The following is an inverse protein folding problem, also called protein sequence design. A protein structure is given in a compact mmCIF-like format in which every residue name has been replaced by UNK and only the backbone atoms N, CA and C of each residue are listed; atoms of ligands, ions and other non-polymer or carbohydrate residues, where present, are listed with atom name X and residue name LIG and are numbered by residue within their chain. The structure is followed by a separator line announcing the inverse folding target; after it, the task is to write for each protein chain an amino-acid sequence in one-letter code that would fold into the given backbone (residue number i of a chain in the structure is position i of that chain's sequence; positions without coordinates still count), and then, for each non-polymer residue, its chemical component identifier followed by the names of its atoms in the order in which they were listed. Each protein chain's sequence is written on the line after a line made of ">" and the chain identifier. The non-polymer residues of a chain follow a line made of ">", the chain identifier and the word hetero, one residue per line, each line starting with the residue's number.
data_IF_201859425567
#
_entry.id   IF_201859425567
#
_cell.length_a   1.000
_cell.length_b   1.000
_cell.length_c   1.000
_cell.angle_alpha   90.00
_cell.angle_beta   90.00
_cell.angle_gamma   90.00
#
_symmetry.space_group_name_H-M   'P 1'
#
loop_
_entity.id
_entity.type
_entity.pdbx_description
1 polymer ?
#
# COMPACT_ATOMS: atom_id res chain seq x y z
N UNK A 1 -3.24 -34.33 3.23
CA UNK A 1 -2.93 -33.29 3.86
C UNK A 1 -4.39 -33.25 5.20
N UNK A 2 -3.70 -33.66 6.24
CA UNK A 2 -5.16 -33.88 7.32
C UNK A 2 -5.23 -32.04 7.37
N UNK A 3 -6.51 -32.02 7.70
CA UNK A 3 -6.86 -30.11 8.16
C UNK A 3 -7.73 -30.61 9.09
N UNK A 4 -6.98 -29.92 10.26
CA UNK A 4 -7.30 -30.13 11.81
C UNK A 4 -8.53 -29.46 11.80
N UNK A 5 -9.34 -30.72 12.23
CA UNK A 5 -10.88 -30.67 12.49
C UNK A 5 -11.20 -30.19 13.96
N UNK A 6 -11.59 -29.15 14.51
CA UNK A 6 -12.05 -29.11 15.57
C UNK A 6 -13.65 -29.16 16.25
N UNK A 7 -13.61 -30.03 17.39
CA UNK A 7 -15.09 -30.99 17.80
C UNK A 7 -16.03 -30.57 17.63
N UNK A 8 -16.83 -29.82 16.62
CA UNK A 8 -18.14 -29.71 16.05
C UNK A 8 -17.87 -29.12 14.61
N UNK A 9 -18.30 -30.82 13.68
CA UNK A 9 -18.20 -30.89 12.27
C UNK A 9 -18.68 -29.34 11.59
N UNK A 10 -18.72 -28.16 11.61
CA UNK A 10 -18.50 -27.47 10.82
C UNK A 10 -17.12 -26.92 10.55
N UNK A 11 -17.08 -26.67 8.94
CA UNK A 11 -15.77 -26.53 8.19
C UNK A 11 -16.49 -24.86 8.48
N UNK A 12 -15.25 -24.16 8.92
CA UNK A 12 -15.06 -22.89 8.98
C UNK A 12 -15.54 -22.25 7.66
N UNK A 13 -16.48 -21.30 7.37
CA UNK A 13 -16.84 -20.79 6.19
C UNK A 13 -16.07 -19.78 5.87
N UNK A 14 -15.33 -19.72 5.53
CA UNK A 14 -14.35 -18.34 5.08
C UNK A 14 -15.58 -17.17 4.19
N UNK A 15 -15.25 -16.28 5.35
CA UNK A 15 -16.21 -15.01 4.79
C UNK A 15 -15.78 -14.55 4.04
N UNK A 16 -15.17 -14.69 2.59
CA UNK A 16 -15.04 -13.20 1.71
C UNK A 16 -16.19 -11.96 1.76
N UNK A 17 -16.14 -11.35 2.86
CA UNK A 17 -16.53 -10.03 2.26
C UNK A 17 -15.77 -9.41 1.51
N UNK A 18 -15.72 -9.70 0.17
CA UNK A 18 -15.41 -9.06 -0.47
C UNK A 18 -15.70 -7.11 -0.32
N UNK A 19 -14.53 -6.85 0.12
CA UNK A 19 -14.67 -5.05 0.13
C UNK A 19 -14.78 -4.80 -0.99
N UNK A 20 -16.05 -4.56 -1.34
CA UNK A 20 -16.14 -4.01 -2.53
C UNK A 20 -17.51 -4.07 -3.44
N UNK A 21 -18.52 -3.67 -2.57
CA UNK A 21 -19.47 -2.84 -2.83
C UNK A 21 -20.10 -1.71 -4.00
N UNK A 22 -19.11 -1.88 -4.69
CA UNK A 22 -18.18 -0.92 -5.67
C UNK A 22 -18.91 -1.41 -6.89
N UNK A 23 -19.72 -1.06 -7.77
CA UNK A 23 -20.91 -1.04 -8.93
C UNK A 23 -19.72 -1.46 -10.09
N UNK A 24 -19.44 -2.50 -10.72
CA UNK A 24 -18.65 -2.69 -11.39
C UNK A 24 -18.63 -1.38 -12.75
N UNK A 25 -16.96 -1.26 -12.56
CA UNK A 25 -16.74 -0.44 -13.40
C UNK A 25 -17.71 -0.98 -14.97
N UNK A 26 -18.94 0.36 -15.67
CA UNK A 26 -19.83 0.20 -16.75
C UNK A 26 -18.76 -0.14 -17.81
N UNK A 27 -17.00 0.26 -18.03
CA UNK A 27 -16.18 0.26 -18.65
C UNK A 27 -15.41 -1.04 -18.88
N UNK A 28 -15.60 -1.73 -17.88
CA UNK A 28 -14.86 -2.90 -17.35
C UNK A 28 -16.06 -4.17 -17.71
N UNK A 29 -17.28 -3.77 -17.65
CA UNK A 29 -18.26 -4.55 -18.33
C UNK A 29 -18.37 -4.87 -19.71
N UNK A 30 -18.38 -3.59 -20.37
CA UNK A 30 -18.22 -3.90 -22.01
C UNK A 30 -17.89 -4.66 -22.41
N UNK A 31 -16.30 -4.34 -21.90
CA UNK A 31 -14.95 -5.18 -22.42
C UNK A 31 -15.13 -6.61 -21.94
N UNK A 32 -15.63 -6.80 -21.01
CA UNK A 32 -15.62 -8.53 -20.85
C UNK A 32 -16.85 -9.21 -21.68
N UNK A 33 -18.04 -8.20 -21.76
CA UNK A 33 -19.40 -8.63 -23.20
C UNK A 33 -18.17 -8.59 -24.14
N UNK A 34 -17.49 -7.70 -24.68
CA UNK A 34 -16.65 -7.81 -26.13
C UNK A 34 -15.52 -8.49 -26.24
N UNK A 35 -14.66 -9.42 -24.84
CA UNK A 35 -13.90 -10.05 -25.07
C UNK A 35 -14.52 -11.70 -25.14
N UNK A 36 -15.94 -11.75 -24.34
CA UNK A 36 -16.79 -12.82 -24.57
C UNK A 36 -17.59 -12.98 -26.11
N UNK A 37 -18.19 -12.20 -26.75
CA UNK A 37 -18.52 -11.62 -28.10
C UNK A 37 -17.57 -12.43 -29.10
N UNK A 38 -16.36 -11.79 -29.05
CA UNK A 38 -15.09 -12.75 -29.76
C UNK A 38 -14.40 -13.75 -29.45
N UNK A 39 -14.33 -14.46 -28.40
CA UNK A 39 -14.16 -15.38 -27.98
C UNK A 39 -15.32 -16.38 -28.37
N UNK A 40 -16.71 -16.61 -28.31
CA UNK A 40 -17.55 -17.14 -28.38
C UNK A 40 -17.87 -17.49 -29.94
N UNK A 41 -17.33 -16.58 -31.00
CA UNK A 41 -16.94 -16.98 -32.17
C UNK A 41 -15.81 -17.56 -32.86
N UNK A 42 -14.95 -17.54 -31.93
CA UNK A 42 -13.68 -18.01 -32.36
C UNK A 42 -12.75 -19.53 -31.22
N UNK A 43 -14.05 -19.94 -30.38
CA UNK A 43 -13.49 -21.21 -29.78
C UNK A 43 -12.24 -21.01 -28.40
N UNK A 44 -12.77 -19.51 -27.62
CA UNK A 44 -11.93 -19.18 -26.69
C UNK A 44 -10.94 -18.51 -27.21
N UNK A 45 -10.49 -18.12 -28.48
CA UNK A 45 -9.19 -18.03 -28.87
C UNK A 45 -9.43 -15.98 -29.45
N UNK A 46 -8.82 -15.41 -29.51
CA UNK A 46 -8.68 -14.32 -30.45
C UNK A 46 -8.69 -12.92 -29.52
N UNK A 47 -8.32 -12.80 -28.36
CA UNK A 47 -8.25 -11.77 -27.41
C UNK A 47 -6.95 -12.07 -26.91
N UNK A 48 -6.01 -10.83 -26.87
CA UNK A 48 -4.89 -10.76 -26.52
C UNK A 48 -4.11 -9.07 -25.41
N UNK A 49 -4.06 -9.65 -24.33
CA UNK A 49 -3.60 -8.83 -23.37
C UNK A 49 -2.50 -8.14 -23.07
N UNK A 50 -2.09 -6.94 -23.24
CA UNK A 50 -0.58 -6.34 -22.84
C UNK A 50 -0.56 -5.57 -21.09
N UNK A 51 0.06 -6.09 -20.11
CA UNK A 51 0.30 -5.39 -19.64
C UNK A 51 1.53 -5.64 -18.79
N UNK A 52 2.27 -4.44 -17.99
CA UNK A 52 3.82 -4.45 -17.74
C UNK A 52 3.40 -5.26 -16.40
N UNK A 53 2.60 -5.43 -15.50
CA UNK A 53 2.46 -6.18 -14.43
C UNK A 53 0.97 -6.43 -14.14
N UNK A 54 1.03 -7.75 -14.20
CA UNK A 54 -0.42 -8.63 -14.47
C UNK A 54 -1.12 -8.68 -13.43
N UNK A 55 -0.61 -8.33 -12.26
CA UNK A 55 -0.89 -8.69 -10.85
C UNK A 55 -0.54 -7.33 -9.92
N UNK A 56 -1.78 -6.58 -9.02
CA UNK A 56 -1.38 -5.60 -8.09
C UNK A 56 -1.42 -6.25 -6.38
N UNK A 57 -0.92 -7.55 -6.74
CA UNK A 57 -1.39 -8.84 -5.33
C UNK A 57 -2.58 -8.88 -4.34
N UNK A 58 -3.98 -8.03 -5.81
CA UNK A 58 -5.03 -8.76 -4.99
C UNK A 58 -5.59 -9.99 -5.71
N UNK A 59 -6.09 -10.69 -4.95
CA UNK A 59 -6.93 -12.27 -5.41
C UNK A 59 -7.69 -11.71 -6.45
N UNK A 60 -8.86 -11.01 -6.20
CA UNK A 60 -9.56 -10.83 -7.22
C UNK A 60 -9.23 -9.95 -8.47
N UNK A 61 -8.18 -9.28 -9.04
CA UNK A 61 -7.60 -8.89 -9.51
C UNK A 61 -6.96 -10.30 -10.39
N UNK A 62 -6.06 -11.08 -10.19
CA UNK A 62 -5.31 -12.40 -10.20
C UNK A 62 -6.64 -13.21 -11.35
N UNK A 63 -7.92 -13.38 -10.46
CA UNK A 63 -9.42 -13.88 -10.73
C UNK A 63 -9.59 -13.21 -11.89
N UNK A 64 -10.27 -11.84 -12.38
CA UNK A 64 -10.71 -11.34 -12.69
C UNK A 64 -9.83 -11.36 -14.38
N UNK A 65 -8.58 -11.06 -14.30
CA UNK A 65 -7.79 -11.15 -15.22
C UNK A 65 -7.66 -12.74 -15.66
N UNK A 66 -7.82 -13.74 -14.95
CA UNK A 66 -7.66 -14.90 -15.91
C UNK A 66 -9.24 -15.62 -16.22
N UNK A 67 -10.15 -14.92 -15.74
CA UNK A 67 -11.73 -14.48 -16.05
C UNK A 67 -11.97 -14.24 -17.80
N UNK A 68 -10.46 -13.54 -18.11
CA UNK A 68 -10.79 -12.28 -19.61
C UNK A 68 -10.43 -13.33 -20.64
N UNK A 69 -9.09 -14.41 -19.88
CA UNK A 69 -8.35 -14.87 -20.77
C UNK A 69 -8.01 -16.32 -21.10
N UNK A 70 -8.82 -16.76 -19.82
CA UNK A 70 -8.37 -18.15 -19.98
C UNK A 70 -9.30 -18.80 -18.78
N UNK A 71 -10.68 -18.75 -18.68
CA UNK A 71 -11.86 -19.01 -18.26
C UNK A 71 -12.28 -20.58 -17.94
N UNK A 72 -12.02 -21.58 -18.97
CA UNK A 72 -11.87 -22.98 -19.30
C UNK A 72 -10.74 -23.37 -18.05
N UNK A 73 -9.68 -22.17 -18.29
CA UNK A 73 -8.48 -23.27 -17.14
C UNK A 73 -9.03 -22.94 -15.61
N UNK A 74 -9.13 -22.13 -15.61
CA UNK A 74 -9.83 -22.32 -14.28
C UNK A 74 -10.98 -23.32 -14.04
N UNK A 75 -11.78 -23.85 -14.63
CA UNK A 75 -13.34 -24.44 -14.90
C UNK A 75 -12.00 -25.79 -14.61
N UNK A 76 -11.52 -26.21 -15.65
CA UNK A 76 -10.78 -27.30 -15.17
C UNK A 76 -10.08 -27.85 -13.43
N UNK A 77 -9.93 -26.93 -12.98
CA UNK A 77 -9.16 -26.63 -11.52
C UNK A 77 -10.20 -26.68 -10.72
N UNK A 78 -11.80 -26.51 -11.04
CA UNK A 78 -12.49 -26.58 -10.13
C UNK A 78 -13.29 -25.51 -9.50
N UNK A 79 -12.47 -24.59 -10.21
CA UNK A 79 -13.15 -23.18 -10.37
C UNK A 79 -13.71 -22.54 -10.80
N UNK A 80 -15.03 -22.09 -10.51
CA UNK A 80 -15.80 -21.32 -11.50
C UNK A 80 -16.69 -20.52 -11.21
N UNK A 81 -15.89 -19.56 -9.97
CA UNK A 81 -16.68 -18.42 -9.23
C UNK A 81 -15.30 -17.87 -8.50
N UNK A 82 -15.20 -16.29 -8.03
CA UNK A 82 -14.62 -15.88 -7.26
C UNK A 82 -14.36 -16.28 -6.05
N UNK A 83 -15.59 -16.86 -5.26
CA UNK A 83 -15.72 -17.49 -4.18
C UNK A 83 -14.73 -18.79 -3.82
N UNK A 84 -15.25 -19.51 -5.01
CA UNK A 84 -14.69 -20.88 -4.83
C UNK A 84 -12.71 -20.48 -5.37
N UNK A 85 -12.24 -19.24 -6.36
CA UNK A 85 -11.16 -19.33 -6.53
C UNK A 85 -10.24 -18.97 -4.88
N UNK A 86 -10.85 -17.63 -4.39
CA UNK A 86 -9.89 -17.35 -2.99
C UNK A 86 -10.53 -18.58 -2.01
N UNK A 87 -10.97 -19.52 -2.16
CA UNK A 87 -11.04 -20.62 -1.02
C UNK A 87 -10.58 -21.40 -1.41
N UNK A 88 -9.60 -21.79 -2.73
CA UNK A 88 -8.66 -22.57 -2.73
C UNK A 88 -7.61 -22.29 -2.95
N UNK A 89 -7.04 -20.76 -2.98
CA UNK A 89 -6.10 -20.35 -3.86
C UNK A 89 -5.58 -18.82 -2.15
N UNK A 90 -6.61 -18.51 -1.58
CA UNK A 90 -6.13 -17.45 -0.87
C UNK A 90 -5.92 -18.12 0.73
N UNK A 91 -5.25 -17.46 1.55
CA UNK A 91 -4.83 -17.61 2.64
C UNK A 91 -5.62 -16.35 3.42
N UNK A 92 -6.64 -16.24 4.28
CA UNK A 92 -7.03 -15.04 4.78
C UNK A 92 -6.69 -15.35 6.37
N UNK A 93 -6.48 -13.95 7.03
CA UNK A 93 -6.53 -14.03 8.06
C UNK A 93 -6.70 -12.69 8.97
N UNK A 94 -7.92 -12.63 9.61
CA UNK A 94 -8.34 -11.62 10.55
C UNK A 94 -7.47 -10.62 11.00
N UNK A 95 -7.45 -9.13 10.84
CA UNK A 95 -6.63 -8.26 11.43
C UNK A 95 -7.43 -7.12 11.89
N UNK A 96 -7.15 -6.85 13.30
CA UNK A 96 -7.55 -5.78 13.68
C UNK A 96 -6.87 -4.38 12.91
N UNK A 97 -7.65 -3.73 12.74
CA UNK A 97 -6.56 -2.51 11.58
C UNK A 97 -7.37 -1.16 12.54
N UNK A 98 -6.88 -0.35 13.16
CA UNK A 98 -7.08 1.08 13.57
C UNK A 98 -7.63 1.92 12.56
N UNK A 99 -8.54 2.12 12.15
CA UNK A 99 -9.22 3.07 11.62
C UNK A 99 -9.21 4.72 12.07
N UNK A 100 -9.33 5.53 10.78
CA UNK A 100 -9.17 7.05 10.99
C UNK A 100 -10.34 7.46 11.81
N UNK A 101 -11.44 7.09 12.01
CA UNK A 101 -12.39 7.64 12.64
C UNK A 101 -12.31 7.24 14.61
N UNK A 102 -11.08 6.45 14.59
CA UNK A 102 -10.90 6.14 16.45
C UNK A 102 -11.39 5.20 16.44
N UNK A 103 -11.71 4.31 15.58
CA UNK A 103 -11.97 2.95 15.76
C UNK A 103 -11.73 1.51 15.41
N UNK A 104 -11.60 0.47 16.31
CA UNK A 104 -10.95 -0.90 15.82
C UNK A 104 -12.02 -1.47 14.90
N UNK A 105 -11.38 -1.83 13.82
CA UNK A 105 -12.78 -2.48 12.42
C UNK A 105 -11.47 -3.90 12.30
N UNK A 106 -12.68 -5.05 12.32
CA UNK A 106 -11.80 -6.34 12.12
C UNK A 106 -11.54 -6.41 10.28
N UNK A 107 -10.80 -6.35 9.92
CA UNK A 107 -10.72 -6.50 8.28
C UNK A 107 -9.68 -7.55 8.09
N UNK A 108 -10.38 -8.33 7.31
CA UNK A 108 -10.15 -10.09 6.97
C UNK A 108 -8.41 -9.49 5.26
N UNK A 109 -7.61 -9.84 5.84
CA UNK A 109 -6.09 -9.31 5.13
C UNK A 109 -5.93 -10.54 4.50
N UNK A 110 -5.32 -10.49 3.15
CA UNK A 110 -4.13 -11.75 2.57
C UNK A 110 -3.42 -11.21 2.97
N UNK A 111 -3.01 -12.69 3.75
CA UNK A 111 -1.57 -13.40 4.24
C UNK A 111 -0.67 -13.74 3.16
N UNK A 112 -1.21 -14.60 2.23
CA UNK A 112 -0.92 -15.71 1.65
C UNK A 112 -1.43 -16.34 0.48
N UNK A 113 -1.09 -17.21 -0.38
CA UNK A 113 -1.47 -17.80 -0.95
C UNK A 113 -1.51 -19.48 -1.26
N UNK A 114 -2.41 -20.19 -0.90
CA UNK A 114 -2.52 -21.49 -0.46
C UNK A 114 -2.11 -22.43 -1.90
N UNK A 115 -1.23 -23.24 -2.15
CA UNK A 115 -1.29 -24.09 -3.23
C UNK A 115 -0.29 -23.44 -4.33
N UNK A 116 0.41 -22.45 -3.78
CA UNK A 116 1.25 -21.76 -4.82
C UNK A 116 1.24 -22.59 -6.25
N UNK A 117 2.10 -23.50 -6.26
CA UNK A 117 2.37 -24.57 -7.86
C UNK A 117 1.55 -24.44 -9.00
N UNK A 118 -0.30 -24.95 -7.84
CA UNK A 118 -0.93 -25.22 -8.93
C UNK A 118 -1.61 -23.21 -9.16
N UNK A 119 -1.76 -22.31 -8.52
CA UNK A 119 -1.91 -21.90 -9.20
C UNK A 119 -0.63 -20.79 -10.39
N UNK A 120 0.55 -20.85 -9.82
CA UNK A 120 1.61 -21.17 -11.11
C UNK A 120 1.18 -22.13 -12.87
N UNK A 121 1.03 -22.77 -12.22
CA UNK A 121 0.90 -23.79 -13.61
C UNK A 121 -0.27 -23.05 -14.36
N UNK A 122 -1.09 -22.71 -13.90
CA UNK A 122 -2.97 -21.98 -14.30
C UNK A 122 -1.92 -21.09 -14.72
N UNK A 123 -1.60 -19.92 -14.24
CA UNK A 123 -1.11 -18.40 -14.12
C UNK A 123 -0.29 -18.63 -15.64
N UNK A 124 0.47 -19.16 -15.67
CA UNK A 124 1.84 -19.46 -16.47
C UNK A 124 1.29 -20.15 -17.82
N UNK A 125 0.08 -20.84 -17.65
CA UNK A 125 -0.22 -21.44 -19.10
C UNK A 125 -0.77 -20.46 -20.27
N UNK A 126 -1.39 -19.05 -19.44
CA UNK A 126 -1.78 -18.47 -20.52
C UNK A 126 -1.05 -17.10 -20.40
N UNK A 127 -0.01 -16.79 -19.36
CA UNK A 127 0.98 -15.74 -19.31
C UNK A 127 2.17 -16.00 -20.34
N UNK A 128 2.56 -15.32 -20.90
CA UNK A 128 3.94 -14.93 -21.65
C UNK A 128 4.84 -13.72 -20.82
N UNK A 129 5.75 -14.21 -19.56
CA UNK A 129 6.38 -13.50 -19.03
C UNK A 129 7.68 -13.49 -19.38
N UNK A 130 8.44 -12.36 -19.65
CA UNK A 130 9.72 -11.72 -19.56
C UNK A 130 10.33 -10.88 -19.25
N UNK A 131 11.42 -11.31 -18.08
CA UNK A 131 12.28 -10.07 -17.39
C UNK A 131 12.92 -9.26 -18.52
N UNK A 132 13.78 -8.76 -17.75
CA UNK A 132 14.38 -7.09 -18.57
C UNK A 132 15.53 -8.16 -18.83
N UNK A 133 16.29 -9.04 -17.58
CA UNK A 133 17.18 -10.25 -17.45
C UNK A 133 17.36 -10.69 -18.67
N UNK A 134 16.46 -11.58 -18.87
CA UNK A 134 16.16 -12.18 -20.02
C UNK A 134 16.27 -11.44 -21.59
N UNK A 135 15.57 -10.38 -21.29
CA UNK A 135 15.69 -9.76 -22.41
C UNK A 135 16.93 -9.01 -22.85
N UNK A 136 17.97 -9.05 -21.89
CA UNK A 136 19.29 -8.47 -22.06
C UNK A 136 19.48 -6.84 -21.77
N UNK A 137 18.55 -6.37 -21.16
CA UNK A 137 17.97 -5.12 -21.40
C UNK A 137 19.03 -4.17 -20.31
N UNK A 138 20.33 -3.25 -20.52
CA UNK A 138 20.65 -2.41 -19.55
C UNK A 138 20.00 -1.63 -19.45
N UNK A 139 19.86 -1.89 -17.68
CA UNK A 139 19.50 -1.33 -16.64
C UNK A 139 20.61 -0.21 -15.78
N UNK A 140 19.70 0.82 -15.33
CA UNK A 140 20.73 1.66 -14.08
C UNK A 140 20.75 0.50 -12.63
N UNK A 141 21.75 1.29 -12.07
CA UNK A 141 21.81 0.53 -10.81
C UNK A 141 20.77 1.54 -9.69
N UNK A 142 19.62 0.08 -9.32
CA UNK A 142 18.73 0.97 -8.34
C UNK A 142 19.84 1.39 -7.43
N UNK A 143 20.01 2.63 -6.73
CA UNK A 143 20.73 2.85 -5.36
C UNK A 143 18.68 2.91 -4.19
N UNK A 144 19.09 2.11 -3.66
CA UNK A 144 17.96 2.31 -2.18
C UNK A 144 18.63 3.31 -1.03
N UNK A 145 17.74 4.16 -1.14
CA UNK A 145 18.22 4.97 0.14
C UNK A 145 16.78 5.76 1.33
N UNK A 146 17.20 5.23 2.55
CA UNK A 146 18.39 5.38 2.51
C UNK A 146 19.42 4.33 3.06
N UNK A 147 20.69 4.49 3.25
CA UNK A 147 21.70 3.34 2.83
C UNK A 147 22.11 3.42 4.38
N UNK A 148 21.33 2.04 5.18
CA UNK A 148 22.21 2.27 6.34
C UNK A 148 22.79 0.45 6.17
N UNK A 149 23.03 -0.59 5.73
CA UNK A 149 23.66 -1.30 5.07
C UNK A 149 24.71 -1.61 4.34
N UNK A 150 25.95 -2.30 3.80
CA UNK A 150 26.16 -2.67 2.42
C UNK A 150 25.70 -3.86 1.76
N UNK A 151 25.77 -4.13 0.73
CA UNK A 151 25.91 -5.19 -0.10
C UNK A 151 25.57 -6.72 0.52
N UNK A 152 25.94 -7.05 1.51
CA UNK A 152 26.17 -7.81 2.01
C UNK A 152 25.20 -7.87 3.50
N UNK A 153 24.51 -6.95 3.87
CA UNK A 153 23.75 -6.42 5.07
C UNK A 153 24.03 -6.18 6.22
N UNK A 154 25.12 -6.17 5.56
CA UNK A 154 26.36 -5.47 7.28
C UNK A 154 26.06 -3.94 7.61
N UNK A 155 25.90 -3.31 8.38
CA UNK A 155 25.68 -2.14 9.12
C UNK A 155 26.58 -1.46 8.93
N UNK A 156 26.56 -0.25 7.91
CA UNK A 156 27.46 0.88 7.21
C UNK A 156 27.79 1.87 9.04
N UNK A 157 29.42 2.28 8.62
CA UNK A 157 29.65 2.89 9.61
C UNK A 157 29.24 4.41 9.58
N UNK A 158 28.79 5.22 10.88
CA UNK A 158 27.89 6.67 10.53
C UNK A 158 28.29 7.34 9.46
N UNK A 159 29.43 7.63 8.82
CA UNK A 159 30.09 8.44 8.69
C UNK A 159 29.44 7.53 6.56
N UNK A 160 29.48 6.47 6.83
CA UNK A 160 28.92 6.17 5.59
C UNK A 160 27.35 5.91 5.24
N UNK A 161 26.61 5.95 6.26
CA UNK A 161 25.03 6.30 6.35
C UNK A 161 24.72 7.06 5.16
N UNK A 162 23.82 7.12 4.37
CA UNK A 162 22.71 8.06 3.63
C UNK A 162 21.62 8.15 3.94
N UNK A 163 21.28 9.11 5.15
CA UNK A 163 19.89 9.57 5.35
C UNK A 163 19.37 10.39 4.23
N UNK A 164 18.17 10.21 4.47
CA UNK A 164 17.16 10.80 3.16
C UNK A 164 16.38 11.92 3.91
N UNK A 165 16.57 12.02 5.37
CA UNK A 165 15.93 12.95 6.01
C UNK A 165 16.81 14.05 5.66
N UNK A 166 15.88 15.25 5.32
CA UNK A 166 16.13 16.66 5.15
C UNK A 166 16.70 17.44 6.26
N UNK A 167 17.92 17.77 6.83
CA UNK A 167 18.14 18.45 7.76
C UNK A 167 17.43 19.66 7.86
N UNK A 168 17.22 19.62 9.32
CA UNK A 168 16.36 20.83 9.19
C UNK A 168 17.06 22.52 9.13
N UNK A 169 16.54 23.27 8.35
CA UNK A 169 17.22 24.17 8.35
C UNK A 169 17.59 25.15 9.61
N UNK A 170 18.51 26.13 9.82
CA UNK A 170 18.52 26.86 11.15
C UNK A 170 17.58 27.30 11.72
N UNK A 171 16.47 28.31 10.85
CA UNK A 171 15.28 28.29 11.11
C UNK A 171 14.46 27.33 11.66
N UNK A 172 14.34 26.54 10.66
CA UNK A 172 13.59 25.08 11.54
C UNK A 172 13.91 24.63 12.75
N UNK A 173 15.28 24.90 13.15
CA UNK A 173 16.03 24.13 14.69
C UNK A 173 15.19 24.87 15.29
N UNK A 174 15.39 26.42 15.55
CA UNK A 174 14.93 27.66 16.17
C UNK A 174 13.72 27.21 16.54
N UNK A 175 12.40 27.05 15.83
CA UNK A 175 11.15 26.61 15.49
C UNK A 175 11.11 25.58 16.41
N UNK A 176 11.60 24.58 15.76
CA UNK A 176 11.34 23.13 16.68
C UNK A 176 11.42 23.29 17.93
N UNK A 177 12.90 24.07 18.20
CA UNK A 177 12.89 24.01 19.96
C UNK A 177 12.01 25.02 20.78
N UNK A 178 11.70 26.15 19.87
CA UNK A 178 10.75 26.86 20.41
C UNK A 178 9.44 26.40 20.93
N UNK A 179 8.77 25.44 19.80
CA UNK A 179 7.85 24.28 20.09
C UNK A 179 7.67 23.16 21.32
N UNK A 180 9.13 22.51 21.41
CA UNK A 180 9.19 21.77 22.43
C UNK A 180 9.26 22.30 23.55
N UNK A 181 10.02 23.79 23.48
CA UNK A 181 9.66 24.47 25.02
C UNK A 181 7.88 25.12 25.70
N UNK A 182 7.59 25.54 24.16
CA UNK A 182 5.70 25.10 24.67
C UNK A 182 5.41 23.63 25.01
N UNK A 183 5.64 22.70 24.27
CA UNK A 183 5.21 21.48 24.77
C UNK A 183 5.37 21.15 26.33
N UNK A 184 6.82 20.97 26.32
CA UNK A 184 7.25 21.20 27.79
C UNK A 184 6.91 21.73 28.90
N UNK A 185 6.37 22.86 28.86
CA UNK A 185 5.68 23.97 29.89
C UNK A 185 6.98 24.70 30.40
N UNK A 186 8.19 24.79 29.38
CA UNK A 186 9.16 25.36 29.45
C UNK A 186 9.02 27.32 28.88
N UNK A 187 7.25 27.50 28.83
CA UNK A 187 7.36 28.60 27.30
C UNK A 187 8.25 29.56 27.60
N UNK A 188 8.10 29.74 29.31
CA UNK A 188 8.94 31.34 29.30
C UNK A 188 10.27 31.58 29.37
N UNK A 189 11.22 30.43 28.73
CA UNK A 189 12.32 30.54 28.86
C UNK A 189 12.16 31.13 26.84
N UNK A 190 11.23 30.72 26.24
CA UNK A 190 11.50 30.88 24.94
C UNK A 190 11.48 32.16 24.38
N UNK A 191 12.16 32.36 23.18
CA UNK A 191 12.54 33.85 22.75
C UNK A 191 11.46 34.98 22.55
N UNK A 192 10.24 34.04 22.19
CA UNK A 192 9.33 34.65 21.79
C UNK A 192 8.53 35.07 22.77
N UNK A 193 8.60 34.63 23.93
CA UNK A 193 8.04 35.00 25.26
C UNK A 193 8.97 36.09 25.99
N UNK A 194 10.09 36.55 25.59
CA UNK A 194 10.48 36.80 26.53
C UNK A 194 11.04 38.45 25.42
N UNK A 195 10.74 38.18 24.62
CA UNK A 195 10.79 39.48 23.26
C UNK A 195 9.79 40.40 23.02
N UNK A 196 8.43 39.61 23.07
CA UNK A 196 7.43 39.52 22.33
C UNK A 196 7.09 39.73 21.16
N UNK A 197 8.61 39.53 20.57
CA UNK A 197 8.49 40.01 19.04
C UNK A 197 8.64 38.30 18.14
N UNK A 198 7.88 38.61 16.85
CA UNK A 198 8.26 37.34 15.86
C UNK A 198 9.74 37.69 15.33
N UNK A 199 10.62 36.48 15.06
CA UNK A 199 11.78 36.37 14.27
C UNK A 199 11.42 37.40 12.89
N UNK A 200 12.29 37.89 12.47
CA UNK A 200 12.48 38.61 10.83
C UNK A 200 12.39 37.24 10.35
N UNK A 201 11.45 37.24 9.59
CA UNK A 201 11.60 36.26 7.83
C UNK A 201 11.84 36.77 6.66
N UNK A 202 12.73 36.26 6.33
CA UNK A 202 13.48 37.04 5.03
C UNK A 202 12.73 37.11 3.62
N UNK A 203 11.32 36.21 3.37
CA UNK A 203 10.39 35.52 2.74
C UNK A 203 9.55 36.84 2.93
N UNK A 204 9.00 37.27 4.03
CA UNK A 204 8.11 38.37 4.12
C UNK A 204 8.43 39.22 4.58
N UNK A 205 8.85 40.72 3.98
CA UNK A 205 9.15 42.01 4.28
C UNK A 205 7.98 42.81 4.98
N UNK A 206 7.70 41.94 5.66
CA UNK A 206 7.16 42.33 7.07
C UNK A 206 7.81 43.83 7.94
N UNK A 207 7.57 44.62 8.26
CA UNK A 207 8.06 45.62 8.95
C UNK A 207 8.19 45.47 10.54
N UNK A 208 8.81 45.14 11.69
CA UNK A 208 9.26 44.89 12.70
C UNK A 208 7.81 44.76 13.75
N UNK A 209 7.65 43.81 14.23
CA UNK A 209 7.18 44.01 15.82
C UNK A 209 5.35 44.07 15.54
N UNK A 210 4.99 43.71 14.19
CA UNK A 210 3.48 43.49 14.51
C UNK A 210 3.19 41.89 15.43
N UNK A 211 3.26 42.46 16.65
CA UNK A 211 2.08 41.20 17.11
C UNK A 211 0.72 41.40 17.00
N UNK A 212 0.16 40.01 16.15
CA UNK A 212 -0.99 40.03 15.68
C UNK A 212 -1.64 38.72 16.88
N UNK A 213 -0.93 39.15 17.97
CA UNK A 213 -1.78 38.74 19.57
C UNK A 213 -1.91 39.39 20.28
N UNK A 214 -2.86 40.68 20.48
CA UNK A 214 -3.64 41.49 21.82
C UNK A 214 -4.20 40.95 22.44
N UNK A 215 -4.15 39.74 23.34
CA UNK A 215 -4.89 38.64 23.44
C UNK A 215 -4.21 38.18 24.79
N UNK A 216 -4.18 38.61 26.04
CA UNK A 216 -4.25 38.09 26.98
C UNK A 216 -3.50 36.56 27.47
N UNK A 217 -1.86 36.38 26.64
CA UNK A 217 -1.38 35.32 27.83
C UNK A 217 -0.85 35.21 28.86
N UNK A 218 -1.33 37.22 29.39
CA UNK A 218 -0.57 37.20 30.68
C UNK A 218 -1.97 36.08 31.77
N UNK A 219 -3.10 36.45 31.39
CA UNK A 219 -4.12 35.92 31.88
C UNK A 219 -4.54 34.46 32.24
N UNK A 220 -3.41 33.56 31.09
CA UNK A 220 -3.84 31.71 31.40
C UNK A 220 -2.90 31.37 32.38
N UNK A 221 -1.68 32.16 32.41
CA UNK A 221 -0.69 31.53 33.33
C UNK A 221 0.24 31.92 34.57
N UNK A 222 -1.10 32.00 35.10
CA UNK A 222 -1.28 32.10 36.69
C UNK A 222 -1.84 30.90 37.24
#
# INVERSE_FOLDING_TARGET
>A
MKGDIDGEGEREVKRFQSGGSGQPSTRAIKLFLLNLYIQSKHSGRNTIGLSATPFTNRATEIYSMMSHFDYDGLAEFGVHNLAQFCKVFIDETSETVWTATGKFDIRYVIRGYNNVPVLQTILFRSINYKTGEEANIQRPQKIVLPLYNDDKGIPLAKQFIIETKLPETKEQSRWLKDAYMFASGAFKESEIYQTGLYPLNDKTKKPDGQVLVALNVARVAT
#
